data_IF_827881777506
#
_entry.id   IF_827881777506
#
_cell.length_a   1.000
_cell.length_b   1.000
_cell.length_c   1.000
_cell.angle_alpha   90.00
_cell.angle_beta   90.00
_cell.angle_gamma   90.00
#
_symmetry.space_group_name_H-M   'P 1'
#
loop_
_entity.id
_entity.type
_entity.pdbx_description
1 polymer ?
#
# COMPACT_ATOMS: atom_id res chain seq x y z
N UNK A 1 -8.63 -7.54 -8.05
CA UNK A 1 -7.81 -6.36 -8.07
C UNK A 1 -7.05 -6.90 -7.39
N UNK A 2 -6.19 -7.86 -7.62
CA UNK A 2 -4.69 -7.93 -7.21
C UNK A 2 -4.10 -7.81 -6.08
N UNK A 3 -3.95 -5.87 -5.84
CA UNK A 3 -4.03 -5.21 -4.42
C UNK A 3 -5.02 -5.70 -3.54
N UNK A 4 -6.53 -5.87 -4.13
CA UNK A 4 -7.29 -6.42 -2.48
C UNK A 4 -7.33 -7.68 -2.41
N UNK A 5 -6.67 -9.13 -2.64
CA UNK A 5 -6.15 -9.53 -2.63
C UNK A 5 -4.56 -9.99 -1.51
N UNK A 6 -3.71 -9.31 -1.93
CA UNK A 6 -2.95 -8.42 -0.92
C UNK A 6 -3.24 -7.75 -0.04
N UNK A 7 -4.25 -6.87 0.04
CA UNK A 7 -4.66 -6.64 1.01
C UNK A 7 -5.45 -7.36 2.08
N UNK A 8 -5.92 -8.24 1.62
CA UNK A 8 -6.80 -9.65 2.79
C UNK A 8 -5.35 -11.06 2.99
N UNK A 9 -4.21 -10.70 2.31
CA UNK A 9 -3.38 -11.83 2.39
C UNK A 9 -2.41 -10.82 3.53
N UNK A 10 -2.20 -9.60 3.55
CA UNK A 10 -1.20 -9.05 4.46
C UNK A 10 -1.65 -8.26 5.54
N UNK A 11 -2.86 -8.73 5.58
CA UNK A 11 -3.37 -7.45 6.73
C UNK A 11 -4.98 -7.93 7.44
N UNK A 12 -4.99 -9.09 7.11
CA UNK A 12 -6.66 -9.54 7.47
C UNK A 12 -6.21 -9.94 8.90
N UNK A 13 -5.26 -10.58 9.82
CA UNK A 13 -4.88 -10.66 10.46
C UNK A 13 -4.39 -9.76 11.37
N UNK A 14 -4.95 -9.21 12.71
CA UNK A 14 -5.76 -7.98 12.87
C UNK A 14 -3.89 -7.88 13.62
N UNK A 15 -3.97 -9.07 14.54
CA UNK A 15 -2.42 -8.72 15.00
C UNK A 15 -1.27 -8.39 14.41
N UNK A 16 -0.91 -8.73 13.50
CA UNK A 16 0.26 -8.34 12.29
C UNK A 16 0.33 -7.00 12.74
N UNK A 17 -0.92 -6.30 12.64
CA UNK A 17 -0.60 -4.35 12.10
C UNK A 17 0.01 -4.18 13.14
N UNK A 18 -0.62 -4.41 14.23
CA UNK A 18 -0.08 -4.08 16.09
C UNK A 18 1.18 -3.61 15.97
N UNK A 19 1.79 -5.54 16.23
CA UNK A 19 3.19 -6.05 15.77
C UNK A 19 4.27 -4.80 14.98
N UNK A 20 3.41 -4.54 13.59
CA UNK A 20 4.31 -3.48 12.62
C UNK A 20 4.22 -2.46 13.37
N UNK A 21 3.11 -1.49 13.66
CA UNK A 21 3.13 -0.40 14.27
C UNK A 21 4.23 -0.28 15.46
N UNK A 22 4.40 -1.50 16.57
CA UNK A 22 5.25 -1.11 17.56
C UNK A 22 7.17 -1.34 17.20
N UNK A 23 6.71 -2.15 15.87
CA UNK A 23 8.16 -2.40 15.61
C UNK A 23 8.48 -0.90 14.53
N UNK A 24 7.74 -0.02 13.82
CA UNK A 24 7.78 1.19 13.31
C UNK A 24 8.01 2.09 14.49
N UNK A 25 7.07 2.39 15.71
CA UNK A 25 7.66 3.56 16.14
C UNK A 25 9.23 2.98 17.50
N UNK A 26 9.39 1.83 17.50
CA UNK A 26 11.10 1.57 18.12
C UNK A 26 11.47 2.09 17.32
N UNK A 27 11.78 1.86 15.89
CA UNK A 27 12.64 2.06 14.83
C UNK A 27 12.99 3.45 14.65
N UNK A 28 11.92 4.17 15.44
CA UNK A 28 11.95 5.50 15.65
C UNK A 28 12.95 5.84 16.53
N UNK A 29 13.19 5.53 17.60
CA UNK A 29 13.97 5.80 18.57
C UNK A 29 15.45 4.93 18.42
N UNK A 30 15.67 3.78 17.77
CA UNK A 30 16.49 2.89 18.10
C UNK A 30 17.27 2.21 16.91
N UNK A 31 18.61 3.09 16.39
CA UNK A 31 18.81 3.44 15.21
C UNK A 31 19.44 2.00 14.30
N UNK A 32 20.09 1.28 14.85
CA UNK A 32 20.47 -0.25 14.47
C UNK A 32 18.92 -1.17 13.94
N UNK A 33 17.86 -0.97 14.82
CA UNK A 33 16.51 -1.56 14.68
C UNK A 33 15.85 -0.46 13.00
N UNK A 34 16.28 0.31 13.60
CA UNK A 34 15.79 1.05 11.96
C UNK A 34 16.33 0.72 10.49
N UNK A 35 17.41 0.05 10.67
CA UNK A 35 17.57 -0.62 9.31
C UNK A 35 17.14 -1.58 9.15
N UNK A 36 17.18 -2.24 9.88
CA UNK A 36 16.66 -3.42 9.24
C UNK A 36 15.18 -3.18 9.23
N UNK A 37 14.08 -2.40 9.77
CA UNK A 37 12.57 -2.22 9.15
C UNK A 37 13.14 -1.30 8.44
N UNK A 38 13.60 -0.56 7.88
CA UNK A 38 13.64 0.02 6.52
C UNK A 38 13.95 -0.82 5.08
N UNK A 39 15.20 -1.63 5.72
CA UNK A 39 14.83 -2.94 4.79
C UNK A 39 13.60 -3.54 4.28
N UNK A 40 13.20 -3.84 5.38
CA UNK A 40 11.92 -4.80 4.74
C UNK A 40 10.66 -3.82 4.23
N UNK A 41 10.96 -2.38 4.93
CA UNK A 41 10.28 -1.78 4.15
C UNK A 41 10.33 -1.38 2.48
N UNK A 42 11.74 -1.03 2.18
CA UNK A 42 12.37 -0.94 0.89
C UNK A 42 12.00 -2.72 0.40
N UNK A 43 11.98 -3.59 0.59
CA UNK A 43 12.07 -4.91 0.09
C UNK A 43 10.14 -4.74 -0.39
N UNK A 44 9.75 -4.34 0.60
CA UNK A 44 7.71 -4.59 0.33
C UNK A 44 7.49 -3.04 -0.40
N UNK A 45 8.45 -2.75 -0.46
CA UNK A 45 7.85 -1.28 -2.06
C UNK A 45 8.62 -1.53 -2.77
N UNK A 46 9.31 -2.49 -3.28
CA UNK A 46 9.78 -3.17 -4.38
C UNK A 46 9.24 -4.16 -5.22
N UNK A 47 8.52 -4.33 -4.16
CA UNK A 47 7.24 -5.79 -4.39
C UNK A 47 6.26 -5.10 -5.06
N UNK A 48 5.73 -3.91 -4.16
CA UNK A 48 4.21 -3.31 -4.91
C UNK A 48 4.61 -2.62 -5.69
N UNK A 49 6.06 -1.69 -6.16
CA UNK A 49 6.55 -1.33 -7.42
C UNK A 49 6.25 -2.04 -8.47
N UNK A 50 6.65 -3.64 -9.00
CA UNK A 50 6.67 -4.61 -9.61
C UNK A 50 5.17 -4.97 -9.69
N UNK A 51 4.35 -5.28 -9.20
CA UNK A 51 2.97 -5.30 -9.28
C UNK A 51 2.11 -4.07 -10.15
N UNK A 52 2.78 -2.81 -9.52
CA UNK A 52 2.19 -1.73 -10.10
C UNK A 52 2.89 -1.66 -11.66
N UNK A 53 4.26 -2.05 -11.74
CA UNK A 53 4.53 -1.92 -13.26
C UNK A 53 3.55 -2.62 -14.79
N UNK A 54 3.55 -4.06 -13.77
CA UNK A 54 2.72 -5.30 -14.74
C UNK A 54 1.68 -4.77 -14.31
N UNK A 55 0.75 -4.13 -14.09
CA UNK A 55 -0.54 -3.57 -13.75
C UNK A 55 -0.66 -2.71 -15.09
N UNK A 56 0.30 -2.01 -14.80
CA UNK A 56 0.14 -0.37 -16.18
C UNK A 56 0.65 -1.16 -17.22
N UNK A 57 1.40 -2.20 -17.36
CA UNK A 57 1.67 -2.74 -18.72
C UNK A 57 0.36 -3.21 -19.37
N UNK A 58 -0.36 -4.40 -18.29
CA UNK A 58 -1.42 -4.96 -18.58
C UNK A 58 -2.93 -4.39 -19.03
N UNK A 59 -2.59 -3.23 -19.07
CA UNK A 59 -3.69 -1.75 -18.66
C UNK A 59 -3.74 -1.12 -19.68
N UNK A 60 -2.27 -1.02 -20.30
CA UNK A 60 -1.56 0.26 -21.19
C UNK A 60 -1.85 1.34 -21.35
N UNK A 61 -1.54 2.08 -19.67
CA UNK A 61 -1.53 3.19 -18.86
C UNK A 61 -0.05 3.31 -18.51
N UNK A 62 0.52 4.50 -18.53
CA UNK A 62 1.55 5.15 -18.05
C UNK A 62 1.54 6.16 -17.10
N UNK A 63 1.89 5.92 -15.94
CA UNK A 63 2.07 6.71 -14.50
C UNK A 63 3.28 7.67 -14.38
N UNK A 64 3.07 8.86 -14.33
CA UNK A 64 4.34 9.99 -14.11
C UNK A 64 5.15 9.67 -13.17
N UNK A 65 6.58 9.84 -13.04
CA UNK A 65 7.42 9.19 -12.35
C UNK A 65 7.07 7.85 -11.45
N UNK A 66 8.60 7.15 -11.10
CA UNK A 66 8.62 5.88 -10.77
C UNK A 66 7.89 5.22 -9.84
N UNK A 67 7.70 3.83 -10.32
CA UNK A 67 7.41 3.12 -9.79
C UNK A 67 7.14 2.83 -8.57
N UNK A 68 8.57 2.92 -7.60
CA UNK A 68 9.05 3.60 -6.65
C UNK A 68 8.11 3.87 -5.30
N UNK A 69 7.84 5.33 -6.59
CA UNK A 69 7.02 6.72 -5.47
C UNK A 69 5.60 5.92 -5.64
N UNK A 70 4.61 5.68 -6.41
CA UNK A 70 3.93 5.03 -6.59
C UNK A 70 3.69 3.42 -5.45
N UNK A 71 4.25 2.86 -5.55
CA UNK A 71 4.06 2.01 -3.91
C UNK A 71 4.60 2.45 -3.02
N UNK A 72 5.58 3.76 -2.86
CA UNK A 72 5.36 3.79 -1.31
C UNK A 72 4.20 4.51 -1.00
N UNK A 73 3.56 5.39 -1.84
CA UNK A 73 1.72 5.99 -2.12
C UNK A 73 1.05 5.04 -1.38
N UNK A 74 1.15 3.68 -1.96
CA UNK A 74 -0.16 2.93 -1.62
C UNK A 74 0.60 2.52 -0.23
N UNK A 75 1.49 1.85 0.40
CA UNK A 75 1.74 1.20 1.54
C UNK A 75 1.38 2.46 2.23
N UNK A 76 1.46 3.55 2.36
CA UNK A 76 1.16 4.57 3.71
C UNK A 76 -0.27 4.95 3.12
N UNK A 77 -1.06 4.82 2.16
CA UNK A 77 -2.20 4.73 2.23
C UNK A 77 -3.30 3.68 2.45
N UNK A 78 -2.60 2.24 2.89
CA UNK A 78 -2.82 1.01 3.01
C UNK A 78 -2.59 1.12 4.71
N UNK A 79 -1.28 1.58 4.88
CA UNK A 79 -1.13 1.75 6.69
C UNK A 79 -1.92 2.71 7.39
N UNK A 80 -2.57 3.20 6.96
CA UNK A 80 -2.85 5.15 7.44
C UNK A 80 -5.00 3.97 7.47
N UNK A 81 -5.10 3.90 6.08
CA UNK A 81 -6.14 3.06 6.33
C UNK A 81 -6.70 1.44 7.40
N UNK A 82 -6.13 1.22 7.45
CA UNK A 82 -5.93 -0.04 8.98
C UNK A 82 -5.48 0.48 9.68
N UNK A 83 -4.89 1.78 10.02
CA UNK A 83 -4.82 2.23 11.60
C UNK A 83 -6.26 2.44 12.12
N UNK A 84 -6.86 3.44 10.53
CA UNK A 84 -8.28 4.20 11.52
C UNK A 84 -9.20 2.98 11.62
N UNK A 85 -9.43 2.43 10.56
CA UNK A 85 -9.66 0.62 10.79
C UNK A 85 -9.70 -0.12 12.22
N UNK A 86 -8.55 0.36 13.28
CA UNK A 86 -8.34 -0.09 14.05
C UNK A 86 -8.80 0.37 15.53
N UNK A 87 -8.69 1.61 14.89
CA UNK A 87 -8.98 2.45 16.29
C UNK A 87 -9.93 3.01 16.54
N UNK A 88 -10.83 3.30 15.39
CA UNK A 88 -11.74 3.63 14.95
C UNK A 88 -13.05 2.67 14.42
N UNK A 89 -13.18 1.81 14.72
CA UNK A 89 -13.77 0.65 14.80
C UNK A 89 -15.33 0.55 14.44
N UNK A 90 -16.12 1.50 14.95
CA UNK A 90 -17.71 1.59 15.02
C UNK A 90 -18.04 3.12 14.04
N UNK A 91 -16.68 3.53 13.44
CA UNK A 91 -16.46 4.34 12.82
C UNK A 91 -16.59 3.89 11.17
N UNK A 92 -15.23 2.85 11.03
CA UNK A 92 -14.71 3.16 10.07
C UNK A 92 -14.57 1.38 10.02
N UNK A 93 -15.65 0.62 9.39
CA UNK A 93 -15.96 -0.68 9.00
C UNK A 93 -14.70 -1.06 7.95
N UNK A 94 -14.71 -2.85 7.90
CA UNK A 94 -14.19 -3.43 7.15
C UNK A 94 -14.32 -3.60 5.61
N UNK A 95 -15.83 -3.52 5.35
CA UNK A 95 -16.56 -3.16 4.01
C UNK A 95 -15.68 -1.93 3.69
N UNK A 96 -16.50 -0.85 4.80
CA UNK A 96 -16.55 0.62 4.45
C UNK A 96 -14.50 1.02 3.98
N UNK A 97 -13.58 0.75 4.90
CA UNK A 97 -11.81 0.55 4.39
C UNK A 97 -11.62 0.25 3.08
N UNK A 98 -12.46 -1.32 3.03
CA UNK A 98 -11.89 -1.86 1.57
C UNK A 98 -12.52 -1.10 0.21
N UNK A 99 -13.89 -0.40 0.32
CA UNK A 99 -14.26 0.19 -0.14
C UNK A 99 -13.18 1.75 -0.77
N UNK A 100 -12.88 2.53 0.43
CA UNK A 100 -12.17 3.50 0.21
C UNK A 100 -10.80 3.31 -0.81
N UNK A 101 -10.44 1.95 0.25
CA UNK A 101 -8.87 1.75 -0.99
C UNK A 101 -9.79 1.34 -2.46
N UNK A 102 -10.60 0.81 -2.72
CA UNK A 102 -10.39 0.54 -4.00
C UNK A 102 -11.21 1.52 -4.87
N UNK A 103 -11.86 2.46 -4.03
CA UNK A 103 -11.67 4.07 -4.96
C UNK A 103 -10.58 4.72 -5.26
N UNK A 104 -9.72 4.54 -4.31
CA UNK A 104 -8.29 5.53 -3.92
C UNK A 104 -7.53 5.09 -5.21
N UNK A 105 -7.30 3.47 -5.58
CA UNK A 105 -6.53 3.03 -5.88
C UNK A 105 -6.70 3.04 -7.43
N UNK A 106 -8.18 3.29 -7.34
CA UNK A 106 -8.51 3.02 -9.23
C UNK A 106 -8.36 4.83 -9.85
N UNK A 107 -8.79 5.10 -8.86
CA UNK A 107 -8.25 7.15 -8.98
C UNK A 107 -7.05 7.25 -9.74
N UNK A 108 -6.08 6.36 -8.56
CA UNK A 108 -4.88 6.65 -8.94
C UNK A 108 -3.92 5.96 -9.68
N UNK A 109 -4.78 4.70 -10.50
CA UNK A 109 -4.01 3.89 -11.67
C UNK A 109 -4.95 4.35 -13.19
N UNK A 110 -6.19 4.53 -13.11
CA UNK A 110 -7.26 4.71 -13.92
C UNK A 110 -7.36 6.14 -14.48
N UNK A 111 -6.82 7.48 -14.13
CA UNK A 111 -6.65 8.48 -14.62
C UNK A 111 -5.86 8.82 -15.35
N UNK A 112 -4.52 8.20 -15.69
CA UNK A 112 -3.24 7.79 -16.37
C UNK A 112 -4.09 8.21 -18.11
N UNK A 113 -3.30 8.95 -18.69
CA UNK A 113 -3.47 8.90 -20.30
C UNK A 113 -2.85 7.84 -21.08
N UNK A 114 -4.04 6.72 -21.97
CA UNK A 114 -3.78 6.12 -22.39
C UNK A 114 -2.77 6.28 -23.83
N UNK A 115 -1.49 5.13 -23.95
CA UNK A 115 -1.20 5.36 -24.97
C UNK A 115 -1.35 5.16 -26.16
N UNK A 116 -1.25 5.93 -26.97
CA UNK A 116 -2.20 6.43 -28.68
C UNK A 116 -0.79 5.59 -29.27
N UNK A 117 -1.24 4.43 -29.92
CA UNK A 117 -0.18 3.92 -30.92
C UNK A 117 0.38 5.18 -31.83
N UNK A 118 1.36 5.72 -32.08
CA UNK A 118 1.87 6.62 -33.45
C UNK A 118 2.21 5.26 -34.40
#
# INVERSE_FOLDING_TARGET
>A
MQLTLLYAQCYRDDNNYIIWAEARLHAMRDAKFRQHVNALCLQKRDMIAYFIEQLCERLNIQLPGPFADHALAVIALLDGILYFNMTMPNDLSNASAEAILSNVLTKMFCNAPVLTET
#
